data_IF_713836789081
#
_entry.id   IF_713836789081
#
_cell.length_a   1.000
_cell.length_b   1.000
_cell.length_c   1.000
_cell.angle_alpha   90.00
_cell.angle_beta   90.00
_cell.angle_gamma   90.00
#
_symmetry.space_group_name_H-M   'P 1'
#
loop_
_entity.id
_entity.type
_entity.pdbx_description
1 polymer ?
#
# COMPACT_ATOMS: atom_id res chain seq x y z
N UNK A 1 17.56 -28.43 16.54
CA UNK A 1 18.36 -27.61 16.27
C UNK A 1 18.64 -27.01 17.17
N UNK A 2 17.91 -25.89 18.22
CA UNK A 2 17.81 -25.10 19.23
C UNK A 2 18.96 -25.68 20.01
N UNK A 3 19.16 -26.94 20.47
CA UNK A 3 20.55 -27.72 21.21
C UNK A 3 21.44 -27.36 20.91
N UNK A 4 21.63 -27.34 19.71
CA UNK A 4 22.92 -27.21 18.56
C UNK A 4 22.91 -26.44 17.50
N UNK A 5 22.89 -25.02 18.16
CA UNK A 5 22.56 -23.84 17.54
C UNK A 5 23.78 -23.25 16.51
N UNK A 6 25.10 -23.76 17.18
CA UNK A 6 26.44 -23.60 16.94
C UNK A 6 26.78 -25.08 15.35
N UNK A 7 26.41 -25.68 15.31
CA UNK A 7 26.23 -26.84 14.57
C UNK A 7 25.55 -26.70 13.36
N UNK A 8 26.11 -26.10 12.09
CA UNK A 8 25.63 -25.57 10.72
C UNK A 8 25.29 -26.74 10.31
N UNK A 9 25.59 -28.02 10.34
CA UNK A 9 25.00 -29.23 9.50
C UNK A 9 23.76 -29.54 9.75
N UNK A 10 23.37 -29.41 11.48
CA UNK A 10 22.09 -29.98 12.24
C UNK A 10 21.38 -28.72 12.02
N UNK A 11 21.18 -27.36 12.02
CA UNK A 11 20.75 -26.30 11.55
C UNK A 11 20.39 -26.52 9.87
N UNK A 12 20.83 -26.46 9.05
CA UNK A 12 20.78 -26.31 7.55
C UNK A 12 19.76 -28.25 7.07
N UNK A 13 20.42 -29.29 7.96
CA UNK A 13 19.35 -29.91 7.58
C UNK A 13 17.89 -29.95 8.65
N UNK A 14 17.63 -29.62 9.82
CA UNK A 14 16.91 -29.48 10.67
C UNK A 14 15.87 -28.32 9.97
N UNK A 15 16.46 -27.06 9.31
CA UNK A 15 15.53 -26.11 8.61
C UNK A 15 14.70 -26.73 7.47
N UNK A 16 15.36 -27.71 6.85
CA UNK A 16 14.85 -28.21 5.14
C UNK A 16 14.06 -29.29 5.90
N UNK A 17 14.23 -30.00 6.66
CA UNK A 17 13.16 -31.19 7.55
C UNK A 17 12.22 -30.37 7.84
N UNK A 18 12.22 -29.02 8.45
CA UNK A 18 10.74 -28.36 8.94
C UNK A 18 9.86 -27.56 7.79
N UNK A 19 10.75 -27.54 6.39
CA UNK A 19 10.06 -27.02 5.94
C UNK A 19 9.32 -27.96 4.99
N UNK A 20 9.74 -29.45 4.86
CA UNK A 20 8.98 -30.87 4.41
C UNK A 20 7.55 -31.03 5.16
N UNK A 21 8.12 -30.90 6.76
CA UNK A 21 7.26 -30.78 7.80
C UNK A 21 5.83 -29.72 7.56
N UNK A 22 6.11 -29.03 7.63
CA UNK A 22 5.18 -27.53 7.31
C UNK A 22 4.42 -27.97 5.74
N UNK A 23 4.90 -28.01 5.11
CA UNK A 23 4.51 -27.72 3.44
C UNK A 23 3.94 -29.29 3.45
N UNK A 24 4.13 -30.55 3.66
CA UNK A 24 3.98 -31.70 3.30
C UNK A 24 2.08 -32.05 4.22
N UNK A 25 1.85 -31.53 5.33
CA UNK A 25 0.72 -31.72 5.56
C UNK A 25 -0.78 -31.34 4.88
N UNK A 26 -1.86 -32.36 4.34
CA UNK A 26 -2.81 -32.07 4.26
C UNK A 26 -3.44 -31.26 5.81
N UNK A 27 -3.34 -30.25 5.32
CA UNK A 27 -4.54 -29.18 6.31
C UNK A 27 -5.14 -29.15 7.76
N UNK A 28 -4.00 -30.05 8.54
CA UNK A 28 -4.05 -29.61 10.11
C UNK A 28 -3.56 -28.80 10.48
N UNK A 29 -4.24 -27.68 10.84
CA UNK A 29 -3.60 -26.52 11.01
C UNK A 29 -3.05 -26.92 12.50
N UNK A 30 -1.52 -26.79 12.56
CA UNK A 30 -0.84 -26.63 13.65
C UNK A 30 -1.12 -25.63 14.73
N UNK A 31 -1.13 -26.38 15.96
CA UNK A 31 -2.11 -25.29 17.02
C UNK A 31 -1.06 -23.84 17.22
N UNK A 32 -1.16 -22.43 17.40
CA UNK A 32 -0.40 -21.75 17.53
C UNK A 32 0.70 -22.03 18.12
N UNK A 33 0.76 -22.86 19.10
CA UNK A 33 1.92 -23.14 19.94
C UNK A 33 3.13 -23.91 19.11
N UNK A 34 2.60 -24.70 18.74
CA UNK A 34 3.44 -25.62 17.49
C UNK A 34 3.96 -24.52 16.50
N UNK A 35 3.35 -23.47 15.74
CA UNK A 35 3.74 -22.61 15.03
C UNK A 35 4.93 -21.65 15.53
N UNK A 36 4.15 -21.35 16.72
CA UNK A 36 5.63 -20.10 17.16
C UNK A 36 7.05 -21.11 17.45
N UNK A 37 7.36 -22.37 17.99
CA UNK A 37 8.32 -22.84 18.41
C UNK A 37 8.83 -23.41 16.78
N UNK A 38 7.91 -23.53 15.84
CA UNK A 38 8.62 -23.80 14.99
C UNK A 38 9.33 -22.80 13.71
N UNK A 39 8.55 -21.47 13.83
CA UNK A 39 9.17 -20.36 13.84
C UNK A 39 10.02 -19.77 14.55
N UNK A 40 10.24 -19.60 15.86
CA UNK A 40 11.26 -19.15 16.95
C UNK A 40 12.42 -19.86 16.63
N UNK A 41 12.37 -21.31 16.48
CA UNK A 41 13.40 -22.17 15.70
C UNK A 41 14.52 -22.02 14.78
N UNK A 42 13.45 -21.72 13.69
CA UNK A 42 13.98 -21.17 12.79
C UNK A 42 14.57 -20.04 12.52
N UNK A 43 14.26 -19.00 13.21
CA UNK A 43 14.59 -17.67 13.15
C UNK A 43 16.06 -17.47 14.09
N UNK A 44 16.22 -18.28 15.17
CA UNK A 44 17.49 -18.91 16.38
C UNK A 44 18.32 -19.49 14.78
N UNK A 45 17.99 -20.24 14.05
CA UNK A 45 19.43 -20.96 13.01
C UNK A 45 19.42 -19.57 11.88
N UNK A 46 18.82 -18.84 11.40
CA UNK A 46 18.92 -17.92 10.35
C UNK A 46 19.51 -16.37 11.05
N UNK A 47 18.97 -16.52 12.38
CA UNK A 47 19.82 -15.35 13.14
C UNK A 47 21.64 -15.50 13.30
N UNK A 48 21.93 -16.86 13.76
CA UNK A 48 23.21 -17.37 13.48
C UNK A 48 24.06 -17.49 12.46
N UNK A 49 23.35 -18.36 11.27
CA UNK A 49 23.87 -18.61 10.27
C UNK A 49 23.42 -17.21 9.26
N UNK A 50 23.03 -15.99 9.28
CA UNK A 50 22.20 -14.57 8.28
C UNK A 50 23.58 -15.08 7.18
N UNK A 51 24.54 -15.28 6.96
CA UNK A 51 25.47 -15.07 5.92
C UNK A 51 25.71 -16.31 4.85
N UNK A 52 24.73 -17.56 4.80
CA UNK A 52 24.59 -19.01 4.52
C UNK A 52 23.20 -19.15 3.78
N UNK A 53 23.48 -19.29 2.48
CA UNK A 53 22.43 -19.18 1.27
C UNK A 53 21.67 -20.34 1.83
N UNK A 54 21.84 -21.49 2.09
CA UNK A 54 21.11 -22.34 1.96
C UNK A 54 20.46 -22.27 3.45
N UNK A 55 20.91 -21.68 4.69
CA UNK A 55 20.30 -21.46 5.94
C UNK A 55 19.24 -20.39 5.67
N UNK A 56 19.36 -19.15 4.89
CA UNK A 56 18.62 -18.63 4.24
C UNK A 56 17.47 -19.02 3.75
N UNK A 57 17.39 -19.84 2.59
CA UNK A 57 16.94 -20.25 1.54
C UNK A 57 15.61 -21.29 2.37
N UNK A 58 16.51 -22.24 2.89
CA UNK A 58 15.48 -22.98 3.70
C UNK A 58 14.42 -21.89 5.06
N UNK A 59 15.25 -20.92 5.31
CA UNK A 59 14.43 -20.00 6.26
C UNK A 59 13.25 -19.62 5.64
N UNK A 60 13.66 -19.01 4.59
CA UNK A 60 12.41 -17.96 4.10
C UNK A 60 11.10 -18.89 3.59
N UNK A 61 11.66 -20.19 3.00
CA UNK A 61 10.85 -21.12 2.41
C UNK A 61 9.63 -21.59 3.36
N UNK A 62 10.34 -21.83 4.18
CA UNK A 62 9.42 -22.43 5.18
C UNK A 62 8.44 -21.44 6.27
N UNK A 63 8.66 -20.09 6.09
CA UNK A 63 8.13 -19.32 6.64
C UNK A 63 6.68 -18.76 5.51
N UNK A 64 7.02 -18.96 4.12
CA UNK A 64 6.23 -18.73 3.33
C UNK A 64 5.34 -19.63 3.30
N UNK A 65 5.21 -20.85 4.28
CA UNK A 65 4.12 -21.90 4.82
C UNK A 65 2.77 -21.44 5.95
N UNK A 66 3.43 -20.23 6.32
CA UNK A 66 2.81 -19.59 7.38
C UNK A 66 1.65 -18.48 7.02
N UNK A 67 1.25 -18.11 7.96
CA UNK A 67 -0.32 -16.65 7.83
C UNK A 67 0.82 -15.77 8.10
N UNK A 68 1.24 -15.17 7.14
CA UNK A 68 2.34 -13.43 7.39
C UNK A 68 0.95 -12.28 7.32
N UNK A 69 0.77 -11.52 8.11
CA UNK A 69 1.83 -11.53 9.64
C UNK A 69 1.28 -12.25 10.85
N UNK A 70 0.34 -12.87 10.96
CA UNK A 70 -0.38 -13.38 11.78
C UNK A 70 0.52 -14.34 12.71
N UNK A 71 0.73 -15.65 12.27
CA UNK A 71 1.67 -16.56 12.81
C UNK A 71 3.09 -15.68 13.26
N UNK A 72 3.79 -14.62 12.43
CA UNK A 72 5.17 -14.35 12.91
C UNK A 72 4.90 -13.00 13.61
N UNK A 73 3.52 -12.48 14.50
CA UNK A 73 3.84 -10.91 14.97
C UNK A 73 4.74 -11.00 16.46
N UNK A 74 4.62 -12.54 17.21
CA UNK A 74 5.21 -12.97 18.42
C UNK A 74 6.58 -12.51 18.28
N UNK A 75 7.25 -12.22 16.88
CA UNK A 75 8.78 -12.17 17.12
C UNK A 75 9.13 -11.19 15.63
N UNK A 76 8.03 -10.69 15.65
CA UNK A 76 8.61 -9.70 14.44
C UNK A 76 9.73 -8.68 13.94
N UNK A 77 10.13 -7.97 15.13
CA UNK A 77 11.39 -7.00 15.00
C UNK A 77 12.60 -8.12 14.58
N UNK A 78 12.69 -9.14 15.18
CA UNK A 78 13.37 -10.01 14.80
C UNK A 78 13.72 -10.67 13.42
N UNK A 79 12.26 -11.19 12.86
CA UNK A 79 11.95 -11.37 11.42
C UNK A 79 12.31 -10.01 10.75
N UNK A 80 11.68 -9.03 10.84
CA UNK A 80 11.92 -7.84 9.88
C UNK A 80 13.66 -7.66 10.01
N UNK A 81 14.53 -7.68 10.97
CA UNK A 81 15.70 -7.59 11.31
C UNK A 81 16.35 -8.67 10.16
N UNK A 82 16.33 -9.83 10.17
CA UNK A 82 16.41 -10.76 9.13
C UNK A 82 16.44 -10.97 8.21
N UNK A 83 15.05 -10.10 7.38
CA UNK A 83 14.62 -9.91 6.20
C UNK A 83 15.26 -9.27 5.52
N UNK A 84 15.90 -7.28 6.46
CA UNK A 84 16.24 -6.60 5.83
C UNK A 84 17.65 -6.62 5.27
N UNK A 85 18.19 -7.86 6.18
CA UNK A 85 19.91 -8.08 6.18
C UNK A 85 20.05 -9.11 4.88
N UNK A 86 18.78 -10.32 4.94
CA UNK A 86 18.57 -10.36 3.61
C UNK A 86 18.79 -9.84 2.07
N UNK A 87 17.79 -8.71 2.03
CA UNK A 87 17.64 -8.03 1.06
C UNK A 87 18.88 -7.14 1.00
N UNK A 88 19.93 -6.92 1.43
CA UNK A 88 20.97 -6.10 2.09
C UNK A 88 22.06 -6.95 1.35
N UNK A 89 22.19 -8.03 2.06
CA UNK A 89 23.72 -8.70 2.08
C UNK A 89 23.75 -9.61 1.21
N UNK A 90 22.31 -10.33 0.61
CA UNK A 90 22.80 -11.79 -0.07
C UNK A 90 22.71 -11.36 -1.30
N UNK A 91 23.55 -12.25 -2.14
CA UNK A 91 24.01 -11.94 -3.69
C UNK A 91 22.95 -11.39 -4.38
N UNK A 92 22.80 -10.11 -5.25
CA UNK A 92 21.86 -9.46 -5.82
C UNK A 92 21.29 -10.47 -7.20
N UNK A 93 20.23 -10.32 -7.12
CA UNK A 93 19.04 -11.27 -8.31
C UNK A 93 19.49 -12.73 -7.59
N UNK A 94 19.65 -12.94 -6.27
CA UNK A 94 19.81 -14.27 -6.14
C UNK A 94 18.28 -14.45 -5.73
N UNK A 95 17.63 -15.79 -5.80
CA UNK A 95 16.65 -16.55 -5.07
C UNK A 95 16.15 -16.48 -3.78
N UNK A 96 17.06 -16.28 -2.70
CA UNK A 96 17.12 -15.67 -1.12
C UNK A 96 16.79 -14.30 -1.38
N UNK A 97 17.13 -13.41 -1.95
CA UNK A 97 17.07 -11.74 -2.23
C UNK A 97 15.76 -11.96 -2.18
N UNK A 98 15.38 -12.06 -3.36
CA UNK A 98 13.95 -12.42 -4.40
C UNK A 98 12.50 -12.66 -3.16
N UNK A 99 12.99 -13.90 -2.29
CA UNK A 99 12.29 -14.25 -1.06
C UNK A 99 11.64 -13.63 -0.19
N UNK A 100 13.22 -12.81 0.44
CA UNK A 100 13.39 -11.94 1.29
C UNK A 100 12.58 -10.85 1.05
N UNK A 101 12.94 -10.21 -0.31
CA UNK A 101 11.69 -9.47 -0.98
C UNK A 101 10.28 -9.08 -0.66
N UNK A 102 9.78 -10.23 -0.93
CA UNK A 102 8.50 -10.73 -1.02
C UNK A 102 8.23 -10.74 0.18
N UNK A 103 8.38 -11.50 1.24
CA UNK A 103 8.27 -11.79 2.66
C UNK A 103 8.13 -10.19 3.54
N UNK A 104 9.24 -9.18 3.02
CA UNK A 104 9.31 -8.34 3.61
C UNK A 104 7.93 -7.58 3.45
N UNK A 105 7.59 -7.66 2.34
CA UNK A 105 5.99 -7.07 1.57
C UNK A 105 4.89 -7.29 2.30
N UNK A 106 4.59 -8.82 2.18
CA UNK A 106 3.81 -9.35 2.99
C UNK A 106 3.28 -9.20 4.58
N UNK A 107 5.26 -8.81 5.42
CA UNK A 107 4.91 -8.47 6.24
C UNK A 107 4.64 -6.90 6.67
N UNK A 108 5.02 -6.22 5.61
CA UNK A 108 4.08 -4.72 5.37
C UNK A 108 2.96 -4.58 5.47
N UNK A 109 2.11 -5.42 4.46
CA UNK A 109 0.92 -5.45 3.60
C UNK A 109 -0.09 -5.13 4.81
N UNK A 110 0.02 -6.21 5.95
CA UNK A 110 -0.99 -6.62 7.23
C UNK A 110 -0.86 -6.18 8.39
N UNK A 111 0.69 -5.23 8.83
CA UNK A 111 0.78 -4.92 10.25
C UNK A 111 0.18 -3.02 10.22
N UNK A 112 -0.03 -3.24 12.09
CA UNK A 112 -0.49 -1.35 12.12
C UNK A 112 0.45 -0.67 11.82
N UNK A 113 0.56 0.61 12.57
CA UNK A 113 1.37 1.68 12.36
C UNK A 113 2.02 1.70 12.89
N UNK A 114 2.30 1.05 14.21
CA UNK A 114 3.77 1.01 15.04
C UNK A 114 4.95 0.34 14.62
N UNK A 115 4.16 -1.55 13.60
CA UNK A 115 5.22 -1.93 13.05
C UNK A 115 5.38 -1.48 11.79
N UNK A 116 4.64 -0.49 11.14
CA UNK A 116 5.22 -0.13 9.70
C UNK A 116 5.99 1.30 10.19
N UNK A 117 5.99 1.74 11.53
CA UNK A 117 7.18 2.62 12.13
C UNK A 117 8.16 2.10 12.35
N UNK A 118 8.54 1.16 12.85
CA UNK A 118 9.57 0.03 12.85
C UNK A 118 10.25 -0.51 12.07
N UNK A 119 9.46 -0.81 11.07
CA UNK A 119 10.02 -1.33 9.49
C UNK A 119 11.03 0.12 8.87
N UNK A 120 10.13 1.58 9.06
CA UNK A 120 11.08 2.49 8.75
C UNK A 120 12.12 2.54 9.65
N UNK A 121 12.48 2.47 10.74
CA UNK A 121 13.26 2.78 11.60
C UNK A 121 14.38 2.19 11.52
N UNK A 122 13.87 1.13 11.14
CA UNK A 122 15.36 -0.27 10.52
C UNK A 122 15.88 -0.14 9.57
N UNK A 123 15.48 1.04 8.62
CA UNK A 123 15.98 1.36 7.43
C UNK A 123 14.74 0.90 5.85
N UNK A 124 14.01 0.41 5.96
CA UNK A 124 13.10 -0.39 4.74
C UNK A 124 13.28 0.69 3.60
N UNK A 125 12.68 1.99 4.00
CA UNK A 125 12.70 2.90 2.91
C UNK A 125 13.94 2.94 2.17
N UNK A 126 14.73 2.93 2.89
CA UNK A 126 16.31 3.52 2.37
C UNK A 126 17.12 2.25 1.24
N UNK A 127 16.70 0.48 2.19
CA UNK A 127 16.65 -0.35 1.71
C UNK A 127 15.96 -0.91 0.20
N UNK A 128 14.95 -0.46 0.40
CA UNK A 128 13.80 -0.58 -1.06
C UNK A 128 14.31 0.44 -2.09
N UNK A 129 14.34 1.97 -1.74
CA UNK A 129 15.16 2.64 -2.88
C UNK A 129 16.46 2.52 -3.10
N UNK A 130 17.50 2.16 -2.46
CA UNK A 130 18.46 1.36 -3.12
C UNK A 130 18.41 0.43 -4.35
N UNK A 131 17.35 -0.48 -4.11
CA UNK A 131 16.98 -1.45 -5.13
C UNK A 131 16.43 -0.99 -6.62
N UNK A 132 15.52 0.33 -5.64
CA UNK A 132 14.91 0.76 -7.27
C UNK A 132 16.18 1.94 -7.65
N UNK A 133 16.88 2.17 -7.00
CA UNK A 133 17.93 3.01 -8.08
C UNK A 133 18.97 2.19 -8.65
N UNK A 134 19.46 1.13 -8.02
CA UNK A 134 20.12 0.02 -9.18
C UNK A 134 19.76 -0.62 -9.95
N UNK A 135 17.76 -0.74 -10.18
CA UNK A 135 17.59 -1.16 -11.24
C UNK A 135 16.98 -0.21 -12.19
N UNK A 136 16.95 1.19 -11.83
CA UNK A 136 16.63 2.50 -12.62
C UNK A 136 18.42 2.66 -13.68
N UNK A 137 19.33 2.06 -12.83
CA UNK A 137 20.77 2.92 -13.42
C UNK A 137 20.91 1.52 -14.47
N UNK A 138 20.97 0.20 -14.48
CA UNK A 138 20.70 -0.97 -15.06
C UNK A 138 19.48 -0.80 -15.98
N UNK A 139 18.57 -0.18 -16.07
CA UNK A 139 17.12 -0.01 -16.64
C UNK A 139 16.38 -1.59 -16.54
N UNK A 140 16.53 -2.28 -15.86
CA UNK A 140 15.62 -2.95 -15.52
C UNK A 140 14.40 -3.10 -14.99
N UNK A 141 13.14 -2.82 -15.60
CA UNK A 141 11.92 -3.90 -14.89
C UNK A 141 11.59 -5.11 -14.61
N UNK A 142 12.00 -5.69 -13.45
CA UNK A 142 11.41 -6.91 -12.97
C UNK A 142 10.69 -6.63 -12.04
N UNK A 143 10.34 -8.28 -11.29
CA UNK A 143 9.56 -8.38 -10.39
C UNK A 143 10.30 -7.86 -8.94
N UNK A 144 11.28 -7.77 -8.27
CA UNK A 144 11.93 -6.98 -7.73
C UNK A 144 11.79 -5.53 -7.74
N UNK A 145 11.69 -4.75 -8.70
CA UNK A 145 11.17 -3.23 -8.66
C UNK A 145 9.63 -3.27 -8.85
N UNK A 146 9.22 -4.41 -8.70
CA UNK A 146 7.43 -3.71 -8.66
C UNK A 146 7.52 -3.97 -7.27
N UNK A 147 7.99 -4.80 -7.05
CA UNK A 147 7.28 -5.07 -5.30
C UNK A 147 8.35 -4.65 -3.97
N UNK A 148 9.96 -3.98 -4.59
CA UNK A 148 9.76 -2.84 -3.88
C UNK A 148 9.14 -1.47 -3.88
N UNK A 149 8.37 -1.13 -4.48
CA UNK A 149 7.56 0.10 -4.85
C UNK A 149 6.30 -0.74 -4.31
N UNK A 150 5.68 -1.87 -4.03
CA UNK A 150 4.71 -2.54 -3.91
C UNK A 150 5.41 -2.57 -1.67
N UNK A 151 6.27 -2.49 -1.18
CA UNK A 151 6.68 -2.52 0.24
C UNK A 151 6.73 -1.44 0.57
N UNK A 152 7.35 -0.03 -0.40
CA UNK A 152 7.15 1.12 0.33
C UNK A 152 5.72 1.75 -0.08
N UNK A 153 4.87 1.27 -0.48
CA UNK A 153 3.18 1.96 -0.93
C UNK A 153 2.98 1.68 0.51
N UNK A 154 3.00 -0.18 1.24
CA UNK A 154 2.85 -0.43 2.11
C UNK A 154 3.23 0.01 3.91
N UNK A 155 4.77 0.32 3.80
CA UNK A 155 5.25 0.74 4.76
C UNK A 155 5.35 2.45 5.01
N UNK A 156 4.60 3.21 4.23
CA UNK A 156 3.84 4.05 3.82
C UNK A 156 2.29 4.61 3.95
N UNK A 157 1.71 3.65 4.23
CA UNK A 157 0.05 3.90 4.42
C UNK A 157 0.10 3.98 6.19
N UNK A 158 -0.57 5.11 6.53
CA UNK A 158 -0.79 5.75 7.51
C UNK A 158 0.22 5.48 8.61
N UNK A 159 1.90 6.41 8.04
CA UNK A 159 2.79 6.58 8.40
C UNK A 159 3.92 7.61 7.63
N UNK A 160 3.34 8.87 8.67
CA UNK A 160 4.06 10.15 8.00
C UNK A 160 5.36 10.19 7.73
N UNK A 161 6.17 9.67 9.33
CA UNK A 161 7.59 9.52 8.71
C UNK A 161 8.10 9.01 8.04
N UNK A 162 7.35 7.57 7.77
CA UNK A 162 8.39 6.84 6.50
C UNK A 162 7.57 7.15 5.17
N UNK A 163 6.50 8.58 4.73
CA UNK A 163 6.65 9.32 4.10
C UNK A 163 7.16 10.29 3.89
N UNK A 164 7.93 10.83 4.84
CA UNK A 164 9.13 11.95 4.94
C UNK A 164 10.49 11.41 4.77
N UNK A 165 10.74 10.33 4.93
CA UNK A 165 11.90 9.18 4.75
C UNK A 165 11.87 8.98 3.16
N UNK A 166 11.12 8.50 2.48
CA UNK A 166 10.69 8.41 1.05
C UNK A 166 11.07 9.85 0.36
N UNK A 167 10.54 10.80 0.43
CA UNK A 167 10.97 11.73 -0.25
C UNK A 167 12.21 12.71 0.14
N UNK A 168 12.99 12.19 1.65
CA UNK A 168 14.31 12.48 1.99
C UNK A 168 15.59 12.14 1.21
N UNK A 169 14.98 10.52 0.84
CA UNK A 169 15.50 9.43 0.46
C UNK A 169 15.99 9.76 -1.18
N UNK A 170 15.36 11.23 -1.53
CA UNK A 170 15.27 11.18 -3.15
C UNK A 170 13.99 10.55 -3.68
N UNK A 171 13.12 9.96 -2.99
CA UNK A 171 12.24 9.00 -3.90
C UNK A 171 11.31 9.49 -5.08
N UNK A 172 10.87 10.97 -5.16
CA UNK A 172 10.85 11.63 -6.31
C UNK A 172 11.59 11.86 -7.42
N UNK A 173 12.48 11.62 -7.40
CA UNK A 173 13.36 11.74 -8.71
C UNK A 173 13.48 9.98 -9.11
N UNK A 174 13.76 9.40 -7.97
CA UNK A 174 13.51 7.72 -8.69
C UNK A 174 12.02 7.74 -9.56
N UNK A 175 10.50 8.02 -8.52
CA UNK A 175 9.43 8.41 -9.59
C UNK A 175 9.42 8.68 -10.93
N UNK A 176 10.39 9.52 -11.04
CA UNK A 176 10.59 10.48 -12.55
C UNK A 176 11.51 9.61 -13.34
N UNK A 177 11.80 9.11 -12.66
CA UNK A 177 13.24 8.09 -13.44
C UNK A 177 12.41 6.85 -14.05
N UNK A 178 11.61 6.31 -12.91
CA UNK A 178 10.68 5.14 -13.34
C UNK A 178 10.02 5.22 -14.46
N UNK A 179 8.81 6.30 -14.24
CA UNK A 179 8.06 7.05 -15.17
C UNK A 179 8.70 7.36 -16.63
N UNK A 180 9.38 7.98 -16.98
CA UNK A 180 10.84 8.06 -18.08
C UNK A 180 10.73 6.55 -19.00
N UNK A 181 11.81 5.52 -17.91
CA UNK A 181 12.37 4.68 -18.34
C UNK A 181 11.52 3.21 -18.74
N UNK A 182 10.16 3.13 -17.67
CA UNK A 182 9.50 2.42 -17.98
C UNK A 182 7.93 3.00 -18.35
N UNK A 183 7.97 3.87 -18.77
CA UNK A 183 6.23 4.56 -18.97
C UNK A 183 5.25 3.01 -19.26
N UNK A 184 5.59 1.81 -20.12
CA UNK A 184 4.22 1.14 -20.42
C UNK A 184 4.61 -0.06 -19.37
N UNK A 185 4.71 0.23 -18.23
CA UNK A 185 4.60 -0.46 -16.95
C UNK A 185 3.60 -0.49 -16.18
N UNK A 186 2.50 -1.19 -16.31
CA UNK A 186 1.35 -0.31 -16.11
C UNK A 186 1.21 -0.64 -14.39
N UNK A 187 1.41 -2.16 -13.74
CA UNK A 187 1.35 -2.21 -12.25
C UNK A 187 2.58 -1.44 -11.68
N UNK A 188 4.09 -1.38 -12.10
CA UNK A 188 4.93 -0.91 -11.37
C UNK A 188 4.27 1.07 -11.24
N UNK A 189 3.59 1.65 -12.53
CA UNK A 189 2.97 2.67 -12.09
C UNK A 189 2.00 3.05 -10.97
N UNK A 190 1.35 1.86 -10.95
CA UNK A 190 0.00 1.28 -10.36
C UNK A 190 0.46 1.59 -8.55
N UNK A 191 1.70 0.85 -8.59
CA UNK A 191 2.34 1.05 -7.04
C UNK A 191 3.12 2.01 -6.98
N UNK A 192 3.36 2.77 -7.61
CA UNK A 192 4.34 4.11 -7.65
C UNK A 192 2.96 5.14 -7.22
N UNK A 193 2.13 5.22 -7.71
CA UNK A 193 1.05 6.26 -7.58
C UNK A 193 0.26 6.13 -6.28
N UNK A 194 0.14 4.22 -5.87
CA UNK A 194 -0.48 4.24 -4.74
C UNK A 194 0.39 4.84 -3.13
N UNK A 195 2.15 4.78 -3.47
CA UNK A 195 2.61 5.85 -2.50
C UNK A 195 2.46 6.80 -2.21
N UNK A 196 2.28 7.73 -3.69
CA UNK A 196 2.25 9.14 -3.57
C UNK A 196 1.07 9.36 -3.17
N UNK A 197 0.11 9.12 -2.96
CA UNK A 197 -1.01 8.99 -2.59
C UNK A 197 -1.10 9.12 -1.03
N UNK A 198 -0.16 8.17 -0.39
CA UNK A 198 0.02 7.91 1.22
C UNK A 198 0.66 9.17 1.34
N UNK A 199 1.46 9.88 0.42
CA UNK A 199 2.53 11.17 0.86
C UNK A 199 1.95 12.00 0.68
N UNK A 200 0.80 12.29 -0.50
CA UNK A 200 -0.18 13.33 -0.30
C UNK A 200 -1.29 13.82 0.91
N UNK A 201 -1.75 12.74 0.77
CA UNK A 201 -2.42 12.94 2.34
C UNK A 201 -1.53 13.75 3.71
N UNK A 202 -0.10 13.28 3.82
CA UNK A 202 0.54 14.26 4.61
C UNK A 202 0.72 15.12 4.80
N UNK A 203 -0.05 16.46 5.00
CA UNK A 203 -0.26 17.70 4.96
C UNK A 203 0.90 18.36 4.98
N UNK A 204 1.82 18.58 6.05
CA UNK A 204 3.54 18.63 6.15
C UNK A 204 4.15 18.45 5.30
N UNK A 205 3.88 17.23 3.91
CA UNK A 205 4.35 17.17 3.18
C UNK A 205 4.32 17.60 2.26
N UNK A 206 2.72 17.74 1.77
CA UNK A 206 2.69 18.86 0.17
C UNK A 206 3.43 19.62 -0.17
N UNK A 207 3.86 20.67 0.58
CA UNK A 207 4.62 22.04 0.24
C UNK A 207 6.12 21.60 -0.78
N UNK A 208 6.40 20.14 -0.56
CA UNK A 208 7.47 19.29 -1.37
C UNK A 208 7.16 18.52 -2.40
N UNK A 209 5.78 18.67 -2.48
CA UNK A 209 5.00 18.14 -3.75
C UNK A 209 5.10 19.25 -5.04
N UNK A 210 4.71 19.87 -4.48
CA UNK A 210 4.47 21.64 -5.16
C UNK A 210 5.35 22.09 -5.85
N UNK A 211 5.57 21.59 -6.92
CA UNK A 211 6.55 21.86 -7.67
C UNK A 211 5.82 21.39 -9.24
N UNK A 212 6.82 22.50 -10.25
CA UNK A 212 5.57 22.25 -11.60
C UNK A 212 6.12 21.08 -12.28
N UNK A 213 7.34 20.52 -12.06
CA UNK A 213 7.58 19.24 -12.53
C UNK A 213 6.29 17.61 -12.09
N UNK A 214 5.73 17.86 -10.84
CA UNK A 214 5.72 17.02 -10.25
C UNK A 214 4.04 17.33 -10.35
N UNK A 215 3.51 18.64 -10.38
CA UNK A 215 2.33 18.74 -10.40
C UNK A 215 1.91 18.69 -12.01
N UNK A 216 2.42 19.40 -13.12
CA UNK A 216 2.49 18.29 -14.57
C UNK A 216 2.36 17.17 -14.94
N UNK A 217 3.35 16.36 -14.21
CA UNK A 217 2.99 14.82 -14.41
C UNK A 217 1.62 14.58 -13.33
N UNK A 218 1.09 14.89 -12.47
CA UNK A 218 -0.14 14.25 -11.84
C UNK A 218 -1.34 14.70 -12.44
N UNK A 219 -1.27 15.78 -12.90
CA UNK A 219 -2.48 16.75 -13.71
C UNK A 219 -2.34 15.44 -15.00
N UNK A 220 -1.08 15.16 -15.83
CA UNK A 220 -0.74 14.43 -16.98
C UNK A 220 -1.21 12.94 -16.87
N UNK A 221 -1.24 12.82 -15.55
CA UNK A 221 -1.68 10.95 -14.71
C UNK A 221 -3.20 10.60 -15.04
N UNK A 222 -3.81 12.05 -15.25
CA UNK A 222 -5.37 11.84 -14.95
C UNK A 222 -6.30 11.63 -16.29
N UNK A 223 -5.36 11.78 -17.55
CA UNK A 223 -6.01 11.04 -18.83
C UNK A 223 -5.19 9.33 -18.80
N UNK A 224 -4.19 9.34 -18.32
CA UNK A 224 -4.09 7.62 -18.31
C UNK A 224 -5.16 6.71 -17.88
N UNK A 225 -5.10 5.96 -19.16
CA UNK A 225 -5.92 4.47 -18.76
C UNK A 225 -5.38 3.06 -18.82
N UNK A 226 -3.80 3.38 -18.06
CA UNK A 226 -3.13 2.33 -17.62
C UNK A 226 -3.73 1.83 -16.87
N UNK A 227 -3.64 0.06 -16.76
CA UNK A 227 -4.19 -0.62 -15.16
C UNK A 227 -5.76 -0.10 -15.26
N UNK A 228 -6.60 0.09 -16.11
CA UNK A 228 -7.81 0.61 -15.97
C UNK A 228 -8.07 2.20 -15.59
N UNK A 229 -8.71 2.33 -14.06
CA UNK A 229 -8.45 3.33 -13.76
C UNK A 229 -7.91 3.52 -12.50
N UNK A 230 -6.82 2.90 -11.98
CA UNK A 230 -5.94 3.13 -11.03
C UNK A 230 -5.22 4.17 -10.78
N UNK A 231 -4.22 4.42 -12.00
CA UNK A 231 -3.54 5.15 -12.23
C UNK A 231 -4.00 6.84 -12.59
N UNK A 232 -5.16 6.79 -13.30
CA UNK A 232 -6.06 8.23 -13.14
C UNK A 232 -6.45 8.64 -12.07
N UNK A 233 -7.20 7.53 -11.38
CA UNK A 233 -7.76 7.42 -9.69
C UNK A 233 -6.98 8.07 -8.76
N UNK A 234 -5.59 7.71 -8.48
CA UNK A 234 -4.70 7.53 -7.80
C UNK A 234 -4.04 9.31 -7.87
N UNK A 235 -3.43 9.55 -9.25
CA UNK A 235 -3.51 10.86 -9.64
C UNK A 235 -4.26 11.73 -9.51
N UNK A 236 -5.95 11.68 -9.05
CA UNK A 236 -7.03 12.65 -8.80
C UNK A 236 -7.08 12.78 -7.00
N UNK A 237 -6.33 11.57 -6.40
CA UNK A 237 -6.42 10.89 -4.97
C UNK A 237 -5.41 12.39 -4.87
N UNK A 238 -3.85 11.96 -5.22
CA UNK A 238 -3.11 13.27 -5.15
C UNK A 238 -3.26 14.45 -5.29
N UNK A 239 -4.17 14.64 -6.21
CA UNK A 239 -4.23 16.41 -6.97
C UNK A 239 -5.38 16.64 -6.06
N UNK A 240 -6.49 15.90 -5.33
CA UNK A 240 -7.07 16.14 -4.55
C UNK A 240 -6.55 16.79 -2.92
N UNK A 241 -5.80 15.92 -2.45
CA UNK A 241 -5.19 16.70 -1.34
C UNK A 241 -4.26 17.44 -1.79
N UNK A 242 -3.74 17.89 -2.50
CA UNK A 242 -2.58 19.15 -2.73
C UNK A 242 -3.94 20.50 -3.08
N UNK A 243 -4.78 20.27 -3.41
CA UNK A 243 -5.70 21.29 -3.75
C UNK A 243 -6.79 21.63 -2.40
N UNK A 244 -6.97 20.51 -1.32
CA UNK A 244 -7.16 20.40 -0.31
C UNK A 244 -6.94 21.64 0.62
N UNK A 245 -5.26 21.96 0.23
CA UNK A 245 -4.85 23.72 1.10
C UNK A 245 -5.32 24.54 1.01
N UNK A 246 -6.46 24.55 -0.48
CA UNK A 246 -7.14 25.49 -0.66
C UNK A 246 -6.36 26.41 -1.85
N UNK A 247 -6.84 27.54 -2.27
CA UNK A 247 -6.17 28.97 -3.64
C UNK A 247 -4.79 28.82 -3.16
N UNK A 248 -4.71 29.59 -1.93
CA UNK A 248 -3.24 30.13 -1.65
C UNK A 248 -2.07 29.54 -1.09
N UNK A 249 -2.59 28.08 -1.72
CA UNK A 249 -1.42 27.05 -1.16
C UNK A 249 -0.83 26.63 -2.77
N UNK A 250 -1.84 27.17 -3.43
CA UNK A 250 -1.52 26.77 -4.99
C UNK A 250 -0.22 27.79 -5.35
N UNK A 251 1.42 27.40 -5.62
CA UNK A 251 2.10 28.41 -5.64
C UNK A 251 2.35 28.55 -7.06
N UNK A 252 1.93 27.67 -7.77
CA UNK A 252 2.39 27.40 -9.45
C UNK A 252 1.26 28.50 -10.08
N UNK A 253 2.01 28.93 -11.27
CA UNK A 253 1.38 29.52 -12.45
C UNK A 253 1.16 28.24 -13.40
N UNK A 254 1.67 27.26 -13.65
CA UNK A 254 2.12 26.48 -14.66
C UNK A 254 2.16 24.74 -13.50
N UNK A 255 1.21 23.72 -13.66
CA UNK A 255 -0.49 24.03 -13.99
C UNK A 255 -0.89 25.08 -13.06
N UNK A 256 -2.09 25.56 -13.85
CA UNK A 256 -2.73 26.70 -13.26
C UNK A 256 -3.97 25.55 -12.38
N UNK A 257 -4.48 25.66 -11.43
CA UNK A 257 -4.90 25.06 -10.62
C UNK A 257 -6.50 24.93 -10.86
N UNK A 258 -6.51 25.80 -11.35
CA UNK A 258 -8.31 26.07 -11.97
C UNK A 258 -8.41 24.70 -13.66
N UNK A 259 -7.37 24.56 -14.11
CA UNK A 259 -7.11 23.85 -15.17
C UNK A 259 -6.74 22.02 -15.01
N UNK A 260 -6.09 22.18 -13.38
CA UNK A 260 -6.33 20.77 -12.78
C UNK A 260 -7.75 20.12 -12.15
N UNK A 261 -7.83 21.42 -11.69
CA UNK A 261 -9.38 21.09 -11.20
C UNK A 261 -10.57 20.53 -12.25
N UNK A 262 -10.54 21.28 -13.33
CA UNK A 262 -11.35 20.90 -13.96
C UNK A 262 -10.75 19.18 -14.91
N UNK A 263 -9.74 19.26 -14.77
CA UNK A 263 -9.29 17.87 -15.46
C UNK A 263 -9.52 16.97 -14.64
N UNK A 264 -9.32 17.47 -13.38
CA UNK A 264 -9.81 16.44 -12.64
C UNK A 264 -11.49 15.70 -12.43
N UNK A 265 -12.01 16.91 -12.38
CA UNK A 265 -13.80 16.18 -12.86
C UNK A 265 -14.40 15.66 -14.24
N UNK A 266 -12.98 16.39 -15.24
CA UNK A 266 -13.49 15.18 -16.39
C UNK A 266 -13.13 13.86 -16.49
N UNK A 267 -11.95 13.85 -15.48
CA UNK A 267 -11.68 12.50 -14.84
C UNK A 267 -12.27 11.70 -14.22
N UNK A 268 -12.74 11.88 -13.29
CA UNK A 268 -13.97 11.21 -12.59
C UNK A 268 -14.93 11.19 -13.06
N UNK A 269 -15.63 12.26 -14.22
CA UNK A 269 -16.47 11.47 -15.19
C UNK A 269 -16.55 10.68 -16.23
N UNK A 270 -15.12 10.34 -16.20
CA UNK A 270 -15.15 8.95 -17.25
C UNK A 270 -14.97 7.20 -17.01
N UNK A 271 -14.80 7.57 -15.26
CA UNK A 271 -14.42 6.22 -14.76
C UNK A 271 -16.05 5.49 -14.78
N UNK A 272 -16.14 4.05 -14.81
CA UNK A 272 -17.20 3.18 -14.25
C UNK A 272 -17.56 3.16 -13.00
N UNK A 273 -18.71 3.77 -12.49
CA UNK A 273 -18.89 3.48 -10.94
C UNK A 273 -18.72 1.29 -10.18
N UNK A 274 -18.78 0.70 -11.12
CA UNK A 274 -18.45 -0.75 -11.45
C UNK A 274 -17.13 -1.23 -11.31
N UNK A 275 -16.25 -0.38 -11.76
CA UNK A 275 -14.99 -0.80 -11.77
C UNK A 275 -14.46 -1.58 -10.63
N UNK A 276 -14.15 -2.56 -10.67
CA UNK A 276 -13.52 -3.33 -9.72
C UNK A 276 -11.89 -2.48 -9.35
N UNK A 277 -11.09 -2.42 -8.40
CA UNK A 277 -9.91 -1.60 -8.55
C UNK A 277 -9.41 -3.02 -6.97
N UNK A 278 -7.81 -2.64 -7.16
CA UNK A 278 -6.81 -3.05 -6.81
C UNK A 278 -6.60 -2.47 -5.29
N UNK A 279 -7.40 -1.72 -4.73
CA UNK A 279 -7.25 -1.20 -3.59
C UNK A 279 -7.99 -1.09 -1.80
N UNK A 280 -7.49 -1.67 -1.15
CA UNK A 280 -7.78 -1.76 0.21
C UNK A 280 -7.62 -0.61 1.59
N UNK A 281 -8.66 -0.06 1.57
CA UNK A 281 -8.73 0.83 2.07
C UNK A 281 -8.80 0.20 3.99
N UNK A 282 -8.36 0.89 4.62
CA UNK A 282 -8.29 0.49 6.36
C UNK A 282 -9.29 1.30 6.92
N UNK A 283 -9.24 2.52 6.97
CA UNK A 283 -9.47 3.84 7.51
C UNK A 283 -10.20 4.37 6.15
N UNK A 284 -11.56 5.10 6.00
CA UNK A 284 -11.96 6.07 5.36
C UNK A 284 -11.75 7.68 5.75
N UNK A 285 -10.77 7.60 7.22
CA UNK A 285 -10.12 8.88 7.60
C UNK A 285 -10.05 10.08 6.72
N UNK A 286 -8.97 9.48 5.51
CA UNK A 286 -8.33 10.59 4.23
C UNK A 286 -9.78 11.10 3.42
N UNK A 287 -10.60 10.17 3.33
CA UNK A 287 -11.56 10.20 2.05
C UNK A 287 -12.49 11.12 2.34
N UNK A 288 -12.75 11.05 3.77
CA UNK A 288 -14.15 11.66 4.55
C UNK A 288 -13.18 13.17 4.65
N UNK A 289 -11.97 13.26 5.15
CA UNK A 289 -11.12 14.55 5.38
C UNK A 289 -11.68 15.57 4.07
N UNK A 290 -11.09 14.68 3.10
CA UNK A 290 -11.61 15.48 1.38
C UNK A 290 -13.04 15.73 1.18
N UNK A 291 -13.79 14.85 1.29
CA UNK A 291 -15.63 15.22 1.31
C UNK A 291 -15.87 16.16 2.40
N UNK A 292 -15.29 16.88 3.40
CA UNK A 292 -15.02 17.93 3.83
C UNK A 292 -15.23 19.40 3.76
N UNK A 293 -14.03 19.04 2.32
CA UNK A 293 -13.64 20.30 1.54
C UNK A 293 -15.19 20.81 1.09
N UNK A 294 -15.26 21.93 1.58
CA UNK A 294 -16.33 22.82 0.96
C UNK A 294 -15.69 23.93 0.03
N UNK A 295 -14.91 24.34 0.34
CA UNK A 295 -14.02 25.56 -0.86
C UNK A 295 -13.49 25.09 -2.10
N UNK A 296 -13.24 23.90 -2.33
CA UNK A 296 -12.78 22.57 -3.67
C UNK A 296 -13.62 21.41 -3.39
N UNK A 297 -14.63 22.07 -4.12
CA UNK A 297 -16.19 20.98 -4.32
C UNK A 297 -15.37 19.57 -5.18
N UNK A 298 -14.43 20.07 -6.02
CA UNK A 298 -13.63 18.47 -6.72
C UNK A 298 -13.00 17.83 -5.86
N UNK A 299 -12.75 18.54 -4.92
CA UNK A 299 -12.17 17.35 -4.18
C UNK A 299 -13.55 15.98 -3.29
N UNK A 300 -14.08 16.93 -2.82
CA UNK A 300 -15.67 16.09 -2.65
C UNK A 300 -15.80 15.30 -3.43
N UNK A 301 -15.72 15.98 -4.79
CA UNK A 301 -16.32 15.07 -5.90
C UNK A 301 -15.41 13.77 -5.99
N UNK A 302 -14.19 13.69 -5.88
CA UNK A 302 -13.90 12.69 -5.85
C UNK A 302 -13.59 11.73 -4.70
N UNK A 303 -13.77 12.34 -3.54
CA UNK A 303 -14.01 11.15 -2.09
C UNK A 303 -15.02 10.88 -2.17
N UNK A 304 -16.46 11.83 -2.31
CA UNK A 304 -17.48 10.75 -2.86
C UNK A 304 -17.69 9.80 -3.83
N UNK A 305 -17.14 9.95 -4.58
CA UNK A 305 -16.66 8.92 -6.27
C UNK A 305 -16.19 7.34 -5.46
N UNK A 306 -14.92 8.17 -4.89
CA UNK A 306 -14.56 6.56 -3.92
C UNK A 306 -15.83 6.01 -3.14
N UNK A 307 -16.34 6.65 -2.27
CA UNK A 307 -17.18 5.88 -1.64
C UNK A 307 -18.45 5.32 -2.50
N UNK A 308 -18.87 5.90 -3.47
CA UNK A 308 -19.41 5.39 -4.20
C UNK A 308 -19.97 3.76 -4.89
N UNK A 309 -17.86 3.89 -5.86
CA UNK A 309 -17.49 2.63 -6.10
C UNK A 309 -17.42 2.01 -5.11
N UNK A 310 -16.93 2.08 -3.81
CA UNK A 310 -16.25 0.92 -3.12
C UNK A 310 -17.72 0.62 -2.42
N UNK A 311 -18.28 1.23 -2.17
CA UNK A 311 -19.97 0.68 -1.56
C UNK A 311 -21.02 0.09 -2.72
N UNK A 312 -20.69 0.16 -3.85
CA UNK A 312 -21.50 -0.37 -5.12
C UNK A 312 -20.32 -1.93 -5.41
N UNK A 313 -19.31 -1.85 -5.49
CA UNK A 313 -17.92 -2.83 -6.01
C UNK A 313 -18.22 -3.91 -4.54
N UNK A 314 -17.75 -3.33 -3.49
CA UNK A 314 -17.39 -4.72 -2.64
C UNK A 314 -18.36 -3.69 -0.97
N UNK A 315 -19.56 -4.00 -1.11
CA UNK A 315 -20.71 -3.36 -0.58
C UNK A 315 -20.13 -4.18 0.98
N UNK A 316 -19.91 -5.47 1.53
CA UNK A 316 -20.16 -6.59 2.37
C UNK A 316 -19.00 -5.46 3.47
N UNK A 317 -17.24 -5.31 2.94
CA UNK A 317 -16.82 -4.62 3.69
C UNK A 317 -17.11 -3.27 3.75
N UNK A 318 -17.02 -2.13 2.71
CA UNK A 318 -17.49 -0.79 2.70
C UNK A 318 -18.43 0.10 3.02
N UNK A 319 -19.69 -0.79 3.15
CA UNK A 319 -21.20 -0.38 3.63
C UNK A 319 -20.96 -0.47 5.32
N UNK A 320 -20.17 -1.61 5.82
CA UNK A 320 -19.70 -1.54 7.55
C UNK A 320 -18.93 -0.66 7.67
N UNK A 321 -17.72 -0.37 7.25
CA UNK A 321 -16.93 0.85 7.27
C UNK A 321 -16.95 2.38 7.80
N UNK A 322 -18.24 2.23 6.29
CA UNK A 322 -18.14 3.61 6.16
C UNK A 322 -19.49 4.18 7.34
N UNK A 323 -20.43 3.13 7.73
CA UNK A 323 -21.30 3.39 8.93
C UNK A 323 -20.82 3.08 10.27
N UNK A 324 -19.86 2.38 10.36
CA UNK A 324 -19.07 2.75 11.62
C UNK A 324 -17.76 3.67 12.20
N UNK A 325 -17.66 4.12 10.61
CA UNK A 325 -16.79 5.69 10.74
C UNK A 325 -17.90 7.21 10.69
N UNK A 326 -19.15 6.92 10.72
CA UNK A 326 -20.34 8.04 11.08
C UNK A 326 -20.28 8.55 9.50
N UNK A 327 -19.94 7.88 8.28
CA UNK A 327 -19.43 8.78 7.05
C UNK A 327 -20.87 8.83 6.62
N UNK A 328 -22.10 8.42 7.22
CA UNK A 328 -23.24 8.46 6.44
C UNK A 328 -24.30 9.60 7.28
N UNK A 329 -23.65 10.17 8.29
CA UNK A 329 -24.32 11.73 8.78
C UNK A 329 -23.34 12.68 8.00
N UNK A 330 -21.81 12.57 7.19
CA UNK A 330 -21.45 13.40 6.72
C UNK A 330 -21.87 13.41 5.03
N UNK A 331 -22.37 12.12 4.91
CA UNK A 331 -23.06 12.38 3.25
C UNK A 331 -24.20 12.97 3.25
N UNK A 332 -25.35 12.76 4.71
CA UNK A 332 -26.96 13.61 4.53
C UNK A 332 -25.90 15.43 4.68
N UNK A 333 -24.67 15.61 5.32
CA UNK A 333 -24.06 16.92 5.62
C UNK A 333 -24.00 17.39 4.04
N UNK A 334 -23.34 16.82 3.70
CA UNK A 334 -22.96 17.44 1.85
C UNK A 334 -24.12 17.17 0.96
N UNK A 335 -25.26 16.64 1.31
CA UNK A 335 -26.85 16.60 0.45
C UNK A 335 -27.20 18.05 0.85
N UNK A 336 -27.21 18.42 1.96
CA UNK A 336 -27.89 19.29 2.50
C UNK A 336 -27.45 21.13 2.59
N UNK A 337 -25.77 20.56 2.04
CA UNK A 337 -24.88 21.64 2.00
C UNK A 337 -25.35 22.35 0.81
N UNK A 338 -25.34 23.68 0.15
CA UNK A 338 -25.54 24.60 -0.89
C UNK A 338 -24.14 25.02 -2.05
N UNK A 339 -23.12 24.57 -1.00
CA UNK A 339 -22.14 24.68 -2.14
C UNK A 339 -21.69 22.85 -2.88
N UNK A 340 -21.40 21.88 -2.95
CA UNK A 340 -21.73 21.11 -3.47
C UNK A 340 -22.60 20.84 -4.40
N UNK A 341 -22.08 20.57 -6.18
CA UNK A 341 -22.90 20.82 -6.82
C UNK A 341 -23.83 19.25 -7.49
N UNK A 342 -24.99 18.99 -7.81
CA UNK A 342 -25.37 18.23 -8.17
C UNK A 342 -24.77 17.27 -8.15
N UNK A 343 -24.45 16.53 -9.41
CA UNK A 343 -23.55 15.32 -9.05
C UNK A 343 -23.14 15.00 -8.06
N UNK A 344 -22.59 15.52 -7.14
CA UNK A 344 -21.42 15.10 -5.79
C UNK A 344 -23.08 14.88 -5.28
N UNK A 345 -23.96 15.15 -4.63
CA UNK A 345 -25.30 15.00 -4.09
C UNK A 345 -25.69 13.94 -4.71
N UNK A 346 -25.93 13.40 -5.55
CA UNK A 346 -26.04 12.51 -6.45
C UNK A 346 -25.33 11.13 -6.12
N UNK A 347 -24.18 11.03 -6.14
CA UNK A 347 -23.25 10.02 -5.38
C UNK A 347 -23.42 9.87 -4.06
N UNK A 348 -23.52 11.21 -3.33
CA UNK A 348 -23.52 11.20 -2.00
C UNK A 348 -25.25 10.36 -1.53
N UNK A 349 -26.05 10.62 -2.42
CA UNK A 349 -27.65 9.23 -2.20
C UNK A 349 -27.56 8.67 -2.00
N UNK A 350 -26.26 7.73 -3.84
CA UNK A 350 -26.42 6.76 -3.86
C UNK A 350 -25.30 5.68 -2.77
N UNK A 351 -24.40 6.25 -2.00
CA UNK A 351 -23.84 5.46 -0.84
C UNK A 351 -24.61 5.31 -0.31
N UNK A 352 -25.62 6.54 0.41
CA UNK A 352 -26.65 6.18 1.43
C UNK A 352 -27.28 5.17 0.78
N UNK A 353 -27.86 4.59 -0.59
CA UNK A 353 -28.65 3.70 -0.91
C UNK A 353 -28.43 2.64 -0.49
N UNK A 354 -26.94 2.31 -1.26
CA UNK A 354 -26.02 1.13 -1.31
C UNK A 354 -26.25 0.19 0.07
N UNK A 355 -25.91 1.42 1.49
CA UNK A 355 -25.44 0.93 2.57
C UNK A 355 -27.38 0.55 3.45
N UNK A 356 -28.40 1.31 2.89
CA UNK A 356 -29.14 0.97 2.92
C UNK A 356 -29.83 -0.55 2.82
N UNK A 357 -29.78 -0.92 1.34
CA UNK A 357 -29.62 -1.88 0.73
C UNK A 357 -29.08 -3.09 1.62
N UNK A 358 -28.02 -3.20 1.75
CA UNK A 358 -26.57 -3.61 2.42
C UNK A 358 -27.71 -4.32 3.70
N UNK A 359 -27.88 -3.33 4.43
CA UNK A 359 -28.32 -3.63 5.65
C UNK A 359 -29.64 -4.56 5.33
N UNK A 360 -30.71 -3.98 4.71
CA UNK A 360 -31.88 -4.88 4.30
C UNK A 360 -31.84 -6.11 4.03
N UNK A 361 -30.55 -6.37 3.47
CA UNK A 361 -30.31 -7.81 2.81
C UNK A 361 -29.68 -9.32 3.96
N UNK A 362 -29.59 -8.52 5.54
CA UNK A 362 -29.45 -9.23 6.50
C UNK A 362 -28.12 -9.43 6.42
N UNK A 363 -26.61 -9.55 5.35
CA UNK A 363 -25.63 -10.18 5.13
C UNK A 363 -24.88 -9.41 6.29
N UNK A 364 -24.30 -10.12 7.44
CA UNK A 364 -23.14 -9.50 7.98
C UNK A 364 -21.94 -10.44 7.69
N UNK A 365 -20.89 -9.91 7.90
CA UNK A 365 -19.88 -9.88 7.06
C UNK A 365 -19.81 -11.15 7.88
N UNK A 366 -19.45 -12.63 6.80
CA UNK A 366 -18.40 -13.57 6.78
C UNK A 366 -17.13 -13.26 6.82
N UNK A 367 -16.06 -13.54 7.79
CA UNK A 367 -14.62 -13.15 7.83
C UNK A 367 -14.07 -12.82 6.22
N UNK A 368 -14.46 -11.79 5.53
CA UNK A 368 -13.30 -11.59 4.18
C UNK A 368 -12.13 -12.33 4.23
N UNK A 369 -12.01 -13.43 3.85
CA UNK A 369 -10.60 -14.21 3.94
C UNK A 369 -10.20 -13.25 2.41
N UNK A 370 -9.31 -12.00 2.95
CA UNK A 370 -9.06 -10.99 1.80
C UNK A 370 -8.01 -11.50 1.28
N UNK A 371 -7.61 -12.54 0.14
CA UNK A 371 -6.35 -13.00 -0.89
C UNK A 371 -5.94 -11.39 -1.23
N UNK A 372 -4.93 -11.30 -0.79
CA UNK A 372 -3.82 -10.27 -1.00
C UNK A 372 -2.24 -10.37 -0.47
#
# INVERSE_FOLDING_TARGET
MDRHINEKHIQISGSATLFYIVKGKDKTSFDMRTKRMVIGTLLNGMSEYRSDDTMMRNGCLTLCQFKIPEDVLFDYERLVHLLLHIVSEMEQESFVQRIGIYLLNSVACQVDGSQKKLLGDLGAINRMLGLIEDRLARRVCDDVLEVAWSTMWNVTDETSMNCQRFLDGRGMEFFLGCLRVFPDKEELLRNMMGLLGNVAEVRALRPRLMTMQFMCVFADLLDSCSDGIEVSYNAAGVLSHMASDGPNTWTLDVPRREVVLQRMVDAINRWDLRTERNINYRSFEPISYLAKIYHTPQCQHWAVWALANLTTVYPAKYCFLLESEGGLTLLQEIIQHDQPYGQIKELAMMVIKNCRQFREQGQLPQDAQLDG
#
